data_IF_730580175515
#
_entry.id   IF_730580175515
#
_cell.length_a   1.000
_cell.length_b   1.000
_cell.length_c   1.000
_cell.angle_alpha   90.00
_cell.angle_beta   90.00
_cell.angle_gamma   90.00
#
_symmetry.space_group_name_H-M   'P 1'
#
loop_
_entity.id
_entity.type
_entity.pdbx_description
1 polymer ?
#
# COMPACT_ATOMS: atom_id res chain seq x y z
N UNK A 1 -5.32 0.73 -2.34
CA UNK A 1 -4.29 -0.04 -0.93
C UNK A 1 -5.02 -0.75 0.12
N UNK A 2 -4.41 -1.76 0.29
CA UNK A 2 -5.66 -2.96 1.27
C UNK A 2 -4.91 -3.52 2.26
N UNK A 3 -4.92 -3.70 3.38
CA UNK A 3 -4.64 -3.89 4.61
C UNK A 3 -5.72 -4.92 5.16
N UNK A 4 -5.11 -6.04 5.63
CA UNK A 4 -5.40 -7.44 6.09
C UNK A 4 -4.45 -8.16 7.28
N UNK A 5 -4.96 -8.56 8.34
CA UNK A 5 -4.09 -9.53 9.63
C UNK A 5 -3.55 -10.29 8.52
N UNK A 6 -3.57 -10.63 7.68
CA UNK A 6 -2.71 -11.82 6.40
C UNK A 6 -1.65 -11.12 5.69
N UNK A 7 -1.66 -9.76 5.37
CA UNK A 7 -0.84 -9.46 4.49
C UNK A 7 -1.27 -7.80 3.97
N UNK A 8 -0.45 -7.11 3.73
CA UNK A 8 -0.44 -5.39 3.38
C UNK A 8 -0.52 -5.79 1.68
N UNK A 9 -0.74 -4.49 1.11
CA UNK A 9 -0.59 -3.81 -0.65
C UNK A 9 -1.28 -3.12 -1.46
N UNK A 10 -0.49 -2.65 -1.94
CA UNK A 10 -1.16 -1.29 -2.99
C UNK A 10 -0.63 -1.27 -4.02
N UNK A 11 -1.46 -0.74 -5.28
CA UNK A 11 -0.83 0.06 -6.72
C UNK A 11 -1.20 1.15 -6.56
N UNK A 12 0.38 1.23 -7.13
CA UNK A 12 0.27 3.00 -7.47
C UNK A 12 -0.68 3.17 -9.27
N UNK A 13 -1.50 3.95 -8.95
CA UNK A 13 -2.56 4.13 -10.95
C UNK A 13 -2.00 5.07 -10.87
N UNK A 14 -1.61 5.65 -12.15
CA UNK A 14 -2.02 7.32 -12.98
C UNK A 14 -2.73 6.74 -13.77
N UNK A 15 -3.19 8.25 -14.10
CA UNK A 15 -4.21 8.29 -15.44
C UNK A 15 -3.19 9.12 -16.21
N UNK A 16 -2.99 8.56 -17.52
CA UNK A 16 -2.14 8.95 -18.45
C UNK A 16 -2.81 8.94 -19.82
N UNK A 17 -3.37 9.76 -20.24
CA UNK A 17 -3.90 10.64 -21.39
C UNK A 17 -5.29 9.62 -21.55
N UNK A 18 -5.97 9.94 -20.41
CA UNK A 18 -7.53 9.71 -19.94
C UNK A 18 -7.56 7.63 -19.91
N UNK A 19 -6.46 7.50 -19.51
CA UNK A 19 -6.50 5.93 -19.49
C UNK A 19 -5.61 5.24 -17.93
N UNK A 20 -5.80 4.64 -17.35
CA UNK A 20 -5.23 4.24 -15.87
C UNK A 20 -4.46 2.83 -15.95
N UNK A 21 -3.12 3.25 -15.75
CA UNK A 21 -2.03 2.83 -16.31
C UNK A 21 -2.08 1.96 -14.25
N UNK A 22 -1.68 1.16 -14.54
CA UNK A 22 -0.52 0.74 -12.89
C UNK A 22 1.20 0.99 -13.49
N UNK A 23 1.44 1.37 -12.46
CA UNK A 23 2.88 1.72 -12.56
C UNK A 23 3.48 1.12 -11.43
N UNK A 24 2.82 0.61 -10.55
CA UNK A 24 4.00 -0.09 -9.37
C UNK A 24 2.91 -1.28 -8.61
N UNK A 25 3.15 -2.00 -8.43
CA UNK A 25 2.23 -2.96 -7.28
C UNK A 25 3.52 -3.65 -6.50
N UNK A 26 2.68 -3.59 -4.84
CA UNK A 26 3.70 -3.93 -3.85
C UNK A 26 2.67 -5.31 -2.40
N UNK A 27 3.00 -6.08 -2.39
CA UNK A 27 2.32 -6.58 -1.32
C UNK A 27 3.82 -7.22 -0.78
N UNK A 28 3.12 -7.48 0.71
CA UNK A 28 3.85 -7.67 1.87
C UNK A 28 2.95 -8.86 2.98
N UNK A 29 3.85 -9.84 3.46
CA UNK A 29 2.56 -10.11 4.59
C UNK A 29 3.44 -9.58 5.90
N UNK A 30 1.98 -9.72 6.30
CA UNK A 30 2.14 -8.92 7.65
C UNK A 30 2.73 -9.54 9.07
N UNK A 31 3.87 -8.71 9.27
CA UNK A 31 4.41 -9.77 10.71
C UNK A 31 3.41 -9.93 11.69
N UNK A 32 4.16 -10.89 12.74
CA UNK A 32 2.79 -11.32 13.43
C UNK A 32 2.65 -10.01 14.93
N UNK A 33 3.70 -9.23 15.02
CA UNK A 33 3.62 -7.66 15.43
C UNK A 33 2.40 -6.99 15.27
N UNK A 34 2.58 -6.99 13.49
CA UNK A 34 1.19 -5.42 12.71
C UNK A 34 0.09 -6.36 12.64
N UNK A 35 -0.39 -7.46 13.13
CA UNK A 35 -1.30 -8.60 13.38
C UNK A 35 -2.36 -8.00 14.57
N UNK A 36 -1.44 -7.27 15.37
CA UNK A 36 -2.37 -7.02 16.14
C UNK A 36 -2.59 -5.54 16.80
N UNK A 37 -2.62 -4.60 15.83
CA UNK A 37 -2.85 -3.61 15.33
C UNK A 37 -4.56 -3.65 15.18
N UNK A 38 -5.18 -2.42 15.80
CA UNK A 38 -6.02 -1.68 15.46
C UNK A 38 -6.59 -1.84 14.17
N UNK A 39 -7.46 -2.38 13.17
CA UNK A 39 -7.77 -2.15 11.83
C UNK A 39 -7.52 -0.64 11.11
N UNK A 40 -8.10 0.23 11.90
CA UNK A 40 -7.55 1.91 11.89
C UNK A 40 -6.38 2.22 11.77
N UNK A 41 -5.43 1.18 12.71
CA UNK A 41 -3.85 1.78 12.77
C UNK A 41 -3.31 1.36 11.49
N UNK A 42 -3.84 -0.26 11.40
CA UNK A 42 -3.04 -1.44 10.08
C UNK A 42 -3.34 0.01 8.95
N UNK A 43 -4.82 0.19 8.84
CA UNK A 43 -4.67 1.13 7.72
C UNK A 43 -4.05 2.11 7.38
N UNK A 44 -3.77 2.99 8.58
CA UNK A 44 -3.06 4.35 8.63
C UNK A 44 -1.42 3.82 8.43
N UNK A 45 -1.26 2.64 8.97
CA UNK A 45 0.55 1.67 8.31
C UNK A 45 0.81 1.46 6.92
N UNK A 46 -0.55 1.07 6.42
CA UNK A 46 -0.60 0.73 4.79
C UNK A 46 -0.14 1.55 4.30
N UNK A 47 -1.23 2.90 4.27
CA UNK A 47 -0.71 4.09 3.64
C UNK A 47 0.48 4.41 3.76
N UNK A 48 0.95 4.70 5.25
CA UNK A 48 2.20 5.35 5.16
C UNK A 48 3.75 4.43 4.36
N UNK A 49 3.63 3.14 4.13
CA UNK A 49 4.33 2.19 3.76
C UNK A 49 4.34 1.89 2.43
N UNK A 50 3.36 2.47 1.96
CA UNK A 50 3.15 2.27 0.21
C UNK A 50 3.71 3.72 -0.50
N UNK A 51 3.49 4.51 0.82
CA UNK A 51 3.81 6.03 0.59
C UNK A 51 5.43 6.05 0.79
N UNK A 52 5.90 5.13 1.50
CA UNK A 52 7.36 4.93 1.51
C UNK A 52 8.42 4.32 0.51
N UNK A 53 7.07 3.65 0.13
CA UNK A 53 7.65 2.14 -0.94
C UNK A 53 7.56 3.28 -2.17
N UNK A 54 6.40 4.07 -2.80
CA UNK A 54 5.86 4.41 -4.08
C UNK A 54 6.65 5.77 -4.16
N UNK A 55 7.44 6.07 -3.19
CA UNK A 55 8.03 7.70 -3.11
C UNK A 55 8.87 8.33 -4.74
N UNK A 56 9.70 7.14 -4.63
CA UNK A 56 10.78 7.02 -5.76
C UNK A 56 10.03 8.01 -7.22
N UNK A 57 8.40 7.11 -7.47
CA UNK A 57 7.85 7.23 -8.38
C UNK A 57 6.64 8.26 -8.49
N UNK A 58 6.50 9.02 -7.36
CA UNK A 58 6.03 10.32 -7.04
C UNK A 58 6.30 11.47 -7.00
N UNK A 59 7.73 11.59 -7.75
CA UNK A 59 8.71 12.89 -8.22
C UNK A 59 8.77 12.79 -9.20
#
# INVERSE_FOLDING_TARGET
>A
MDASEIGIGGTLQQNINGEIKNLYYHSQVTSSTRRRYDPIELKALVIWFCFQRMRSYLL
#
